data_IF_974613377360
#
_entry.id   IF_974613377360
#
_cell.length_a   1.000
_cell.length_b   1.000
_cell.length_c   1.000
_cell.angle_alpha   90.00
_cell.angle_beta   90.00
_cell.angle_gamma   90.00
#
_symmetry.space_group_name_H-M   'P 1'
#
loop_
_entity.id
_entity.type
_entity.pdbx_description
1 polymer ?
#
# COMPACT_ATOMS: atom_id res chain seq x y z
N UNK A 1 -5.28 -24.68 -3.82
CA UNK A 1 -5.60 -25.41 -4.83
C UNK A 1 -7.32 -25.14 -4.74
N UNK A 2 -7.95 -25.90 -3.30
CA UNK A 2 -9.52 -25.54 -2.91
C UNK A 2 -10.24 -24.30 -3.73
N UNK A 3 -10.16 -23.46 -3.75
CA UNK A 3 -10.75 -22.19 -4.21
C UNK A 3 -10.88 -22.08 -5.68
N UNK A 4 -9.88 -22.76 -6.32
CA UNK A 4 -9.58 -22.75 -7.93
C UNK A 4 -9.96 -23.91 -8.44
N UNK A 5 -10.64 -25.01 -8.02
CA UNK A 5 -11.06 -26.23 -8.02
C UNK A 5 -12.78 -25.72 -7.97
N UNK A 6 -13.20 -25.15 -6.85
CA UNK A 6 -14.06 -24.60 -6.97
C UNK A 6 -15.39 -24.26 -7.38
N UNK A 7 -14.25 -23.05 -8.52
CA UNK A 7 -14.28 -21.75 -9.47
C UNK A 7 -14.42 -22.96 -11.50
N UNK A 8 -13.70 -23.86 -11.52
CA UNK A 8 -13.67 -24.51 -12.59
C UNK A 8 -14.45 -25.98 -12.02
N UNK A 9 -15.59 -25.97 -11.30
CA UNK A 9 -16.47 -27.42 -11.39
C UNK A 9 -15.29 -28.65 -11.11
N UNK A 10 -14.67 -28.89 -10.39
CA UNK A 10 -13.46 -29.60 -10.06
C UNK A 10 -12.33 -30.00 -11.46
N UNK A 11 -12.58 -29.64 -12.66
CA UNK A 11 -11.75 -29.53 -13.33
C UNK A 11 -10.41 -29.13 -12.73
N UNK A 12 -9.30 -29.92 -13.08
CA UNK A 12 -7.45 -29.64 -12.40
C UNK A 12 -6.70 -29.19 -13.57
N UNK A 13 -7.35 -29.14 -15.12
CA UNK A 13 -6.31 -28.12 -15.44
C UNK A 13 -6.42 -26.93 -15.08
N UNK A 14 -7.99 -26.52 -15.49
CA UNK A 14 -8.67 -25.60 -15.62
C UNK A 14 -8.55 -24.45 -14.38
N UNK A 15 -8.52 -25.30 -13.66
CA UNK A 15 -8.01 -25.06 -12.04
C UNK A 15 -6.71 -24.27 -12.01
N UNK A 16 -5.01 -25.34 -12.31
CA UNK A 16 -4.28 -25.20 -12.31
C UNK A 16 -3.84 -23.47 -13.32
N UNK A 17 -4.40 -23.91 -14.31
CA UNK A 17 -4.57 -22.56 -15.43
C UNK A 17 -5.15 -21.03 -14.80
N UNK A 18 -5.83 -21.16 -13.96
CA UNK A 18 -6.47 -19.88 -13.29
C UNK A 18 -5.47 -19.88 -12.13
N UNK A 19 -4.80 -20.68 -11.59
CA UNK A 19 -4.02 -20.69 -10.37
C UNK A 19 -2.79 -19.63 -10.71
N UNK A 20 -2.27 -20.49 -12.36
CA UNK A 20 -1.07 -19.90 -13.00
C UNK A 20 -1.62 -18.38 -13.25
N UNK A 21 -2.32 -18.04 -13.80
CA UNK A 21 -2.68 -16.51 -13.85
C UNK A 21 -3.03 -15.50 -12.89
N UNK A 22 -3.57 -16.33 -11.56
CA UNK A 22 -4.03 -15.54 -10.36
C UNK A 22 -2.19 -15.00 -9.95
N UNK A 23 -1.52 -16.15 -10.46
CA UNK A 23 -0.31 -15.62 -9.78
C UNK A 23 0.24 -14.73 -10.82
N UNK A 24 0.29 -14.84 -11.89
CA UNK A 24 0.57 -13.50 -12.94
C UNK A 24 -0.06 -12.32 -12.45
N UNK A 25 -1.42 -11.93 -12.58
CA UNK A 25 -1.43 -11.00 -12.09
C UNK A 25 -1.36 -10.21 -10.70
N UNK A 26 -1.34 -11.11 -9.69
CA UNK A 26 -1.25 -10.67 -8.61
C UNK A 26 0.68 -10.38 -8.06
N UNK A 27 1.12 -10.50 -9.44
CA UNK A 27 2.84 -10.32 -9.45
C UNK A 27 2.66 -8.74 -10.06
N UNK A 28 1.96 -8.76 -11.07
CA UNK A 28 1.96 -7.10 -11.90
C UNK A 28 1.28 -6.60 -10.91
N UNK A 29 0.26 -6.74 -10.15
CA UNK A 29 -0.13 -5.78 -8.69
C UNK A 29 0.71 -5.53 -7.85
N UNK A 30 1.55 -6.28 -7.19
CA UNK A 30 2.79 -6.24 -6.26
C UNK A 30 3.68 -5.20 -6.71
N UNK A 31 4.04 -5.58 -7.98
CA UNK A 31 4.76 -4.03 -8.45
C UNK A 31 4.51 -3.07 -8.44
N UNK A 32 3.00 -2.63 -8.87
CA UNK A 32 2.30 -0.89 -8.60
C UNK A 32 2.02 -0.87 -7.56
N UNK A 33 1.53 -1.90 -6.69
CA UNK A 33 1.79 -1.69 -5.32
C UNK A 33 2.82 -0.96 -4.65
N UNK A 34 4.10 -1.41 -4.93
CA UNK A 34 5.54 -1.80 -4.66
C UNK A 34 5.85 0.14 -4.87
N UNK A 35 5.73 0.64 -6.15
CA UNK A 35 5.95 2.07 -6.10
C UNK A 35 5.27 2.87 -5.86
N UNK A 36 3.72 2.54 -4.67
CA UNK A 36 2.44 3.41 -4.24
C UNK A 36 3.40 2.97 -2.81
N UNK A 37 3.42 2.45 -2.57
CA UNK A 37 3.83 2.62 -1.26
C UNK A 37 5.13 3.09 -0.93
N UNK A 38 6.04 3.05 -1.60
CA UNK A 38 7.41 3.68 -1.27
C UNK A 38 7.27 5.21 -1.64
N UNK A 39 5.97 5.67 -2.75
CA UNK A 39 5.97 6.85 -2.92
C UNK A 39 5.30 7.43 -1.77
N UNK A 40 3.84 7.09 -1.33
CA UNK A 40 3.21 7.02 -0.22
C UNK A 40 4.00 7.61 1.67
N UNK A 41 4.71 6.63 1.74
CA UNK A 41 5.59 6.18 3.07
C UNK A 41 6.55 8.10 2.75
N UNK A 42 7.28 7.91 1.59
CA UNK A 42 8.28 9.16 1.75
C UNK A 42 7.44 9.95 1.87
N UNK A 43 6.06 10.82 1.25
CA UNK A 43 5.36 11.93 1.03
C UNK A 43 4.81 12.07 2.58
N UNK A 44 3.79 10.99 3.21
CA UNK A 44 3.72 11.67 4.09
C UNK A 44 4.99 11.78 5.63
N UNK A 45 5.84 10.65 5.02
CA UNK A 45 7.03 11.37 5.86
C UNK A 45 7.85 13.10 5.67
N UNK A 46 7.72 13.01 4.60
CA UNK A 46 8.56 14.44 4.76
C UNK A 46 7.36 15.72 5.03
N UNK A 47 6.29 15.43 5.24
CA UNK A 47 5.03 16.30 5.39
C UNK A 47 5.06 16.63 6.93
N UNK A 48 5.00 15.07 7.59
CA UNK A 48 5.63 14.99 9.46
C UNK A 48 6.78 15.72 9.37
N UNK A 49 7.59 15.27 9.08
CA UNK A 49 9.28 15.64 9.54
C UNK A 49 8.96 17.37 8.81
N UNK A 50 8.49 18.01 8.33
CA UNK A 50 8.43 19.70 8.18
C UNK A 50 7.83 20.10 9.09
N UNK A 51 6.58 19.47 9.95
CA UNK A 51 6.01 20.14 10.95
C UNK A 51 6.69 19.30 11.85
N UNK A 52 7.21 18.70 12.14
CA UNK A 52 7.49 18.28 13.94
C UNK A 52 9.18 18.38 13.90
N UNK A 53 9.66 18.17 12.55
CA UNK A 53 10.99 17.72 12.75
C UNK A 53 11.28 15.73 13.01
N UNK A 54 12.52 15.38 11.79
CA UNK A 54 12.87 14.08 12.21
C UNK A 54 12.22 12.99 13.20
N UNK A 55 12.38 13.93 14.25
CA UNK A 55 11.71 13.20 15.34
C UNK A 55 10.71 12.59 15.66
N UNK A 56 10.13 13.18 15.05
CA UNK A 56 8.97 12.63 14.95
C UNK A 56 8.31 11.23 15.27
N UNK A 57 9.45 10.52 14.38
CA UNK A 57 9.80 8.78 13.91
C UNK A 57 10.46 8.37 15.09
N UNK A 58 10.08 8.36 16.07
CA UNK A 58 10.77 8.12 17.23
C UNK A 58 9.42 7.35 18.64
N UNK A 59 10.57 6.20 19.37
CA UNK A 59 10.32 5.51 20.37
C UNK A 59 9.17 6.70 21.45
N UNK A 60 9.80 7.83 21.64
CA UNK A 60 9.28 8.67 22.36
C UNK A 60 8.54 9.81 21.45
N UNK A 61 8.49 9.98 20.84
CA UNK A 61 7.70 10.79 19.75
C UNK A 61 5.73 11.03 20.87
N UNK A 62 5.98 12.09 20.50
CA UNK A 62 4.31 12.97 21.90
C UNK A 62 3.26 13.08 20.58
N UNK A 63 3.49 12.92 19.17
CA UNK A 63 2.44 13.30 18.03
C UNK A 63 1.69 11.69 18.02
N UNK A 64 2.44 10.16 18.25
CA UNK A 64 2.04 8.86 18.13
C UNK A 64 1.06 8.21 18.87
N UNK A 65 0.36 7.38 18.81
CA UNK A 65 0.08 6.54 20.19
C UNK A 65 0.98 5.59 20.42
N UNK A 66 0.64 5.50 21.44
CA UNK A 66 1.55 3.96 22.29
C UNK A 66 1.75 2.88 21.40
N UNK A 67 0.09 2.33 20.33
CA UNK A 67 0.75 1.40 19.35
C UNK A 67 1.60 1.43 18.18
N UNK A 68 1.59 2.75 17.81
CA UNK A 68 2.53 3.38 16.93
C UNK A 68 4.19 3.49 17.39
N UNK A 69 4.02 4.17 18.47
CA UNK A 69 5.77 3.80 19.02
C UNK A 69 5.96 2.77 19.20
N UNK A 70 5.39 1.38 19.75
CA UNK A 70 5.77 0.63 19.72
C UNK A 70 6.01 -0.39 18.03
N UNK A 71 5.49 -0.02 17.15
CA UNK A 71 5.68 -0.73 15.64
C UNK A 71 7.02 0.61 14.98
N UNK A 72 7.51 1.65 15.66
CA UNK A 72 8.18 2.48 15.29
C UNK A 72 9.85 1.82 16.60
N UNK A 73 9.45 1.11 17.64
CA UNK A 73 10.52 0.52 18.27
C UNK A 73 10.95 -0.79 17.55
N UNK A 74 10.15 -1.73 16.73
CA UNK A 74 10.58 -2.26 16.19
C UNK A 74 10.95 -2.72 15.20
N UNK A 75 10.86 -1.22 14.86
CA UNK A 75 11.60 -1.18 13.12
C UNK A 75 12.67 -0.13 13.35
N UNK A 76 13.33 0.58 13.97
CA UNK A 76 14.35 0.80 14.90
C UNK A 76 15.25 0.06 14.90
N UNK A 77 14.74 -1.24 16.04
CA UNK A 77 15.79 -2.21 16.31
C UNK A 77 16.08 -2.89 14.97
N UNK A 78 15.39 -3.54 14.29
CA UNK A 78 15.51 -3.98 12.65
C UNK A 78 16.37 -2.65 11.88
N UNK A 79 16.24 -1.78 11.89
CA UNK A 79 17.35 -0.50 11.19
C UNK A 79 18.28 -0.42 12.00
N UNK A 80 19.22 -1.05 12.95
CA UNK A 80 19.84 -1.06 13.85
C UNK A 80 20.18 -0.59 15.11
N UNK A 81 19.30 0.06 15.47
CA UNK A 81 19.05 0.49 16.59
C UNK A 81 19.48 2.34 17.11
N UNK A 82 19.68 2.71 17.43
CA UNK A 82 19.90 4.14 17.85
C UNK A 82 20.64 4.97 16.86
N UNK A 83 21.58 4.66 16.10
CA UNK A 83 22.37 5.24 15.53
C UNK A 83 21.57 4.55 13.94
N UNK A 84 20.34 4.03 14.05
CA UNK A 84 19.86 4.00 12.68
C UNK A 84 19.68 4.74 11.70
N UNK A 85 19.47 5.38 10.37
CA UNK A 85 19.16 6.22 9.44
C UNK A 85 17.72 6.43 9.34
N UNK A 86 17.04 7.80 9.65
CA UNK A 86 15.52 7.91 9.78
C UNK A 86 15.08 6.95 8.42
N UNK A 87 15.76 7.24 7.12
CA UNK A 87 15.22 6.48 6.13
C UNK A 87 15.33 5.48 5.98
N UNK A 88 15.77 4.67 6.95
CA UNK A 88 15.75 3.05 7.23
C UNK A 88 14.35 2.56 8.31
N UNK A 89 14.61 3.47 9.34
CA UNK A 89 13.37 3.33 10.31
C UNK A 89 12.14 3.46 9.02
N UNK A 90 11.91 4.30 8.10
CA UNK A 90 10.80 4.53 7.40
C UNK A 90 10.61 3.45 5.96
N UNK A 91 12.02 2.88 6.08
CA UNK A 91 11.73 1.69 4.96
C UNK A 91 11.29 0.22 5.84
N UNK A 92 11.92 0.59 6.96
CA UNK A 92 11.55 -0.96 7.78
C UNK A 92 9.63 -1.46 8.78
N UNK A 93 9.19 0.59 8.46
CA UNK A 93 7.98 0.20 8.49
C UNK A 93 6.80 -0.18 7.56
N UNK A 94 6.12 -1.03 7.91
CA UNK A 94 4.95 -1.80 6.93
C UNK A 94 3.88 -0.96 6.46
N UNK A 95 3.24 -1.18 5.04
CA UNK A 95 2.35 -0.17 4.54
C UNK A 95 0.98 0.00 5.82
N UNK A 96 1.08 -1.03 6.46
CA UNK A 96 -0.24 -1.24 7.60
C UNK A 96 0.36 0.10 8.69
N UNK A 97 1.19 0.85 8.74
CA UNK A 97 1.48 1.49 9.81
C UNK A 97 1.59 2.81 9.40
N UNK A 98 1.89 3.38 8.09
CA UNK A 98 1.79 4.28 6.95
C UNK A 98 -0.33 4.90 6.93
N UNK A 99 -0.83 3.68 6.88
CA UNK A 99 -2.36 3.86 6.67
C UNK A 99 -3.33 4.05 8.16
N UNK A 100 -2.24 3.60 8.97
CA UNK A 100 -3.01 3.78 10.43
C UNK A 100 -2.90 5.08 11.00
N UNK A 101 -1.55 5.79 10.45
CA UNK A 101 -1.33 7.19 10.78
C UNK A 101 -2.69 8.07 9.83
N UNK A 102 -3.30 7.69 8.99
CA UNK A 102 -4.52 8.08 8.24
C UNK A 102 -5.70 8.42 9.37
N UNK A 103 -5.87 7.12 10.30
CA UNK A 103 -7.20 7.00 11.08
C UNK A 103 -7.59 8.00 11.90
N UNK A 104 -8.60 7.99 12.31
CA UNK A 104 -9.41 9.44 12.92
C UNK A 104 -8.74 10.11 14.30
N UNK A 105 -8.11 8.72 15.39
CA UNK A 105 -7.26 9.24 16.09
C UNK A 105 -5.90 10.27 15.88
N UNK A 106 -5.62 10.21 15.19
CA UNK A 106 -4.57 11.14 14.11
C UNK A 106 -5.06 12.07 13.62
N UNK A 107 -6.49 12.43 13.97
CA UNK A 107 -6.93 13.30 12.82
C UNK A 107 -6.14 14.99 13.27
N UNK A 108 -6.59 15.30 14.71
CA UNK A 108 -6.26 16.29 14.98
C UNK A 108 -4.21 16.60 15.18
N UNK A 109 -3.93 15.23 15.62
CA UNK A 109 -2.26 15.56 16.17
C UNK A 109 -1.41 15.49 14.74
N UNK A 110 -1.42 14.61 13.50
CA UNK A 110 -0.73 14.60 12.49
C UNK A 110 -1.76 15.18 10.99
N UNK A 111 -2.98 14.55 11.05
CA UNK A 111 -3.98 15.02 9.70
C UNK A 111 -4.20 16.40 9.46
N UNK A 112 -4.43 17.23 10.09
CA UNK A 112 -4.57 18.73 10.19
C UNK A 112 -3.64 19.48 9.89
N UNK A 113 -2.51 19.09 11.25
CA UNK A 113 -0.77 20.05 11.25
C UNK A 113 -0.31 19.47 9.71
N UNK A 114 0.06 18.40 9.20
CA UNK A 114 1.24 17.95 8.71
C UNK A 114 0.67 16.71 7.22
N UNK A 115 0.04 15.40 7.44
CA UNK A 115 -0.49 14.60 6.63
C UNK A 115 -1.08 15.26 5.65
N UNK A 116 -2.30 16.09 5.68
CA UNK A 116 -2.83 16.80 4.57
C UNK A 116 -1.70 17.19 3.26
N UNK A 117 -0.58 17.53 3.84
CA UNK A 117 0.21 18.40 2.83
C UNK A 117 1.15 17.35 2.29
N UNK A 118 0.99 15.58 2.34
CA UNK A 118 1.69 14.83 1.91
C UNK A 118 0.72 14.38 0.14
N UNK A 119 -0.29 15.50 0.06
CA UNK A 119 -0.85 14.85 -1.51
C UNK A 119 -0.55 15.82 -1.85
N UNK A 120 -0.46 16.39 -3.51
CA UNK A 120 -0.47 17.33 -4.19
C UNK A 120 -2.12 17.88 -4.90
N UNK A 121 -2.97 16.72 -4.47
CA UNK A 121 -4.52 17.02 -5.07
C UNK A 121 -5.39 17.26 -3.60
N UNK A 122 -6.20 17.96 -3.21
CA UNK A 122 -7.00 18.09 -1.84
C UNK A 122 -7.73 16.87 -1.81
N UNK A 123 -7.30 16.17 -0.76
CA UNK A 123 -7.76 14.70 -0.36
C UNK A 123 -8.48 14.94 0.78
N UNK A 124 -10.10 13.89 1.13
CA UNK A 124 -10.57 13.98 2.45
C UNK A 124 -9.92 12.65 2.80
N UNK A 125 -9.67 12.99 3.98
CA UNK A 125 -8.90 12.20 4.82
C UNK A 125 -9.36 10.84 5.17
N UNK A 126 -10.89 10.53 5.64
CA UNK A 126 -11.59 9.10 5.87
C UNK A 126 -11.82 8.57 4.64
N UNK A 127 -12.19 9.44 3.54
CA UNK A 127 -12.14 8.57 1.75
C UNK A 127 -10.72 7.88 1.73
N UNK A 128 -9.74 8.99 1.79
CA UNK A 128 -8.50 8.39 1.50
C UNK A 128 -8.17 6.92 2.25
N UNK A 129 -8.10 7.12 3.72
CA UNK A 129 -8.41 5.91 4.35
C UNK A 129 -8.95 5.06 3.99
N UNK A 130 -10.31 4.67 3.71
CA UNK A 130 -10.77 3.93 2.69
C UNK A 130 -10.39 3.35 1.71
N UNK A 131 -9.93 4.33 0.91
CA UNK A 131 -9.39 3.87 -0.31
C UNK A 131 -7.98 3.14 -0.19
N UNK A 132 -7.19 3.18 0.68
CA UNK A 132 -6.05 2.77 0.88
C UNK A 132 -6.34 1.62 1.94
N UNK A 133 -7.52 1.23 2.65
CA UNK A 133 -7.40 -0.25 3.59
C UNK A 133 -8.22 -0.89 2.45
N UNK A 134 -8.74 -0.42 1.01
CA UNK A 134 -9.20 -1.68 0.04
C UNK A 134 -7.70 -2.43 -0.42
N UNK A 135 -6.95 -1.30 -0.57
CA UNK A 135 -5.53 -1.41 -1.34
C UNK A 135 -4.87 -2.26 -0.48
N UNK A 136 -5.08 -2.13 0.96
CA UNK A 136 -4.06 -3.05 1.77
C UNK A 136 -4.56 -4.30 2.26
N UNK A 137 -6.18 -4.00 1.58
CA UNK A 137 -6.17 -5.82 1.76
C UNK A 137 -5.97 -6.81 0.41
N UNK A 138 -6.01 -5.57 -0.38
CA UNK A 138 -5.63 -6.29 -1.73
C UNK A 138 -4.10 -6.99 -1.53
N UNK A 139 -3.33 -6.05 -1.01
CA UNK A 139 -1.95 -6.66 -1.20
C UNK A 139 -1.71 -7.28 -0.24
N UNK A 140 -2.47 -7.83 1.16
CA UNK A 140 -2.26 -8.41 1.76
C UNK A 140 -2.81 -9.92 1.48
N UNK A 141 -3.86 -9.98 0.78
CA UNK A 141 -3.86 -11.16 -0.22
C UNK A 141 -3.03 -11.50 -0.48
N UNK A 142 -2.47 -10.82 -2.19
CA UNK A 142 -1.57 -11.09 -3.00
C UNK A 142 -0.27 -11.39 -1.77
N UNK A 143 0.33 -11.02 -0.99
CA UNK A 143 1.29 -11.33 0.43
C UNK A 143 1.11 -12.70 0.80
N UNK A 144 0.11 -13.12 1.25
CA UNK A 144 -0.56 -14.56 1.53
C UNK A 144 -1.12 -15.40 0.66
N UNK A 145 -0.56 -15.43 -0.54
CA UNK A 145 -1.01 -16.18 -1.95
C UNK A 145 -2.41 -16.54 -1.98
N UNK A 146 -3.61 -15.62 -1.59
CA UNK A 146 -4.68 -15.53 -1.57
C UNK A 146 -4.90 -15.31 -3.24
N UNK A 147 -6.01 -15.94 -3.54
CA UNK A 147 -6.57 -15.77 -5.48
C UNK A 147 -7.17 -14.10 -5.23
N UNK A 148 -7.16 -13.52 -5.71
CA UNK A 148 -7.30 -12.08 -6.61
C UNK A 148 -8.55 -12.33 -7.49
N UNK A 149 -8.74 -13.52 -8.51
CA UNK A 149 -9.19 -13.71 -9.69
C UNK A 149 -10.61 -13.13 -9.80
N UNK A 150 -11.44 -13.08 -8.22
CA UNK A 150 -12.68 -12.62 -8.46
C UNK A 150 -12.70 -11.09 -8.15
N UNK A 151 -12.05 -10.47 -7.75
CA UNK A 151 -12.36 -8.76 -7.59
C UNK A 151 -12.04 -8.33 -9.20
N UNK A 152 -12.69 -6.98 -9.08
CA UNK A 152 -12.64 -6.39 -10.27
C UNK A 152 -11.47 -5.65 -10.59
N UNK A 153 -10.56 -6.59 -10.71
CA UNK A 153 -9.14 -5.38 -11.52
C UNK A 153 -8.65 -4.57 -11.82
N UNK A 154 -9.36 -4.11 -12.95
CA UNK A 154 -9.41 -2.97 -13.75
C UNK A 154 -9.75 -2.16 -12.90
N UNK A 155 -11.04 -1.94 -11.95
CA UNK A 155 -11.04 -0.99 -10.94
C UNK A 155 -9.98 -0.55 -9.75
N UNK A 156 -9.24 -2.04 -9.37
CA UNK A 156 -8.38 -1.92 -8.66
C UNK A 156 -7.32 -1.30 -9.30
N UNK A 157 -6.69 -1.14 -10.32
CA UNK A 157 -5.93 -0.65 -10.85
C UNK A 157 -5.91 0.50 -11.23
N UNK A 158 -7.19 1.33 -11.88
CA UNK A 158 -7.77 2.49 -11.91
C UNK A 158 -7.39 3.34 -10.33
N UNK A 159 -7.59 2.72 -9.05
CA UNK A 159 -7.68 3.09 -7.73
C UNK A 159 -6.17 3.23 -7.60
N UNK A 160 -4.94 2.06 -7.62
CA UNK A 160 -3.60 2.69 -7.71
C UNK A 160 -3.15 3.58 -8.54
N UNK A 161 -3.65 3.79 -9.67
CA UNK A 161 -3.07 4.99 -10.11
C UNK A 161 -3.60 6.38 -9.83
N UNK A 162 -4.72 6.54 -9.54
CA UNK A 162 -5.38 7.94 -8.82
C UNK A 162 -4.74 8.03 -7.74
N UNK A 163 -4.65 7.14 -6.75
CA UNK A 163 -4.33 7.04 -5.58
C UNK A 163 -2.60 8.06 -5.72
N UNK A 164 -2.02 7.26 -6.45
CA UNK A 164 -0.58 7.75 -6.90
C UNK A 164 -0.43 8.63 -7.50
N UNK A 165 -1.71 9.10 -7.99
CA UNK A 165 -1.72 10.69 -8.33
C UNK A 165 -2.11 11.36 -7.60
N UNK A 166 -2.62 11.04 -6.97
CA UNK A 166 -2.72 12.12 -5.60
C UNK A 166 -1.50 12.54 -4.62
N UNK A 167 -0.58 11.55 -4.90
CA UNK A 167 0.74 11.63 -3.97
C UNK A 167 1.72 12.20 -4.90
N UNK A 168 1.61 12.30 -6.33
CA UNK A 168 2.13 12.60 -7.09
C UNK A 168 1.93 12.25 -8.44
N UNK A 169 1.71 13.60 -9.37
CA UNK A 169 0.94 12.75 -10.97
C UNK A 169 2.47 12.29 -11.36
N UNK A 170 3.39 12.26 -11.60
CA UNK A 170 4.68 11.70 -11.51
C UNK A 170 4.33 9.86 -11.17
N UNK A 171 4.62 10.04 -10.15
CA UNK A 171 4.05 8.75 -9.51
C UNK A 171 2.89 8.18 -10.38
N UNK A 172 1.80 8.78 -10.71
CA UNK A 172 0.69 8.00 -11.11
C UNK A 172 1.18 7.36 -12.45
N UNK A 173 1.33 8.63 -12.96
CA UNK A 173 1.65 8.41 -14.64
C UNK A 173 2.82 7.19 -14.87
N UNK A 174 3.81 6.93 -14.26
CA UNK A 174 4.72 6.23 -14.05
C UNK A 174 4.13 4.56 -14.03
N UNK A 175 3.25 4.71 -12.88
CA UNK A 175 2.44 3.47 -12.66
C UNK A 175 1.32 2.60 -13.80
N UNK A 176 1.01 3.80 -14.50
CA UNK A 176 -0.02 3.73 -15.59
C UNK A 176 0.57 3.07 -16.29
N UNK A 177 2.20 3.91 -17.10
CA UNK A 177 2.91 3.67 -17.98
C UNK A 177 3.85 1.96 -18.24
N UNK A 178 3.81 1.78 -16.85
CA UNK A 178 4.96 0.39 -16.42
C UNK A 178 4.04 -0.35 -15.91
N UNK A 179 3.09 -0.27 -16.21
CA UNK A 179 1.94 -1.61 -15.31
C UNK A 179 1.99 -2.65 -16.55
N UNK A 180 1.98 -3.65 -16.16
CA UNK A 180 1.69 -5.21 -16.63
C UNK A 180 0.22 -5.70 -16.56
N UNK A 181 -0.34 -5.07 -15.92
CA UNK A 181 -1.32 -5.62 -15.26
C UNK A 181 -2.45 -5.68 -16.83
N UNK A 182 -2.74 -4.42 -17.77
CA UNK A 182 -3.35 -4.87 -18.73
C UNK A 182 -3.29 -5.88 -19.48
N UNK A 183 -1.70 -6.05 -19.83
CA UNK A 183 -1.09 -7.12 -20.37
C UNK A 183 -2.19 -8.85 -20.30
N UNK A 184 -1.40 -8.69 -18.97
CA UNK A 184 -2.48 -10.12 -17.95
C UNK A 184 -3.39 -10.19 -18.54
N UNK A 185 -4.58 -8.82 -18.49
CA UNK A 185 -5.90 -8.61 -17.97
C UNK A 185 -6.30 -9.60 -19.63
N UNK A 186 -5.61 -8.93 -20.09
CA UNK A 186 -6.00 -9.51 -22.04
C UNK A 186 -5.37 -10.61 -22.08
N UNK A 187 -4.34 -11.41 -21.58
CA UNK A 187 -3.96 -12.88 -21.65
C UNK A 187 -4.75 -14.22 -20.74
N UNK A 188 -5.49 -13.38 -19.96
CA UNK A 188 -6.97 -14.04 -19.44
C UNK A 188 -7.90 -14.73 -20.69
N UNK A 189 -7.74 -16.15 -21.43
CA UNK A 189 -8.38 -16.89 -22.09
C UNK A 189 -9.83 -17.06 -21.35
N UNK A 190 -10.79 -16.72 -22.49
CA UNK A 190 -12.07 -16.93 -22.18
C UNK A 190 -12.76 -18.24 -21.58
N UNK A 191 -13.03 -18.14 -20.02
CA UNK A 191 -13.73 -18.93 -19.24
C UNK A 191 -14.61 -19.90 -20.10
#
# INVERSE_FOLDING_TARGET
MAPYLSACDGDWERAVELYDWNTKVSSAFFESIHYLEVGLRNAMNQAVSAAFGAAWLSPASPVLTDRSRKAVSIALAHAGGAAAPHGKIVAELPFGFWWSLLADEYNRQLWQPALRHAFEAPVRRRKLHTELDDLRRLRNRIAHHEPIHTRDLEADLARVIDLASRVGAALGMHIAATSRIPEVLASKEYQ
#
